data_IF_553866210464
#
_entry.id   IF_553866210464
#
_cell.length_a   1.000
_cell.length_b   1.000
_cell.length_c   1.000
_cell.angle_alpha   90.00
_cell.angle_beta   90.00
_cell.angle_gamma   90.00
#
_symmetry.space_group_name_H-M   'P 1'
#
loop_
_entity.id
_entity.type
_entity.pdbx_description
1 polymer ?
#
# COMPACT_ATOMS: atom_id res chain seq x y z
N UNK A 1 1.43 -20.84 23.56
CA UNK A 1 0.25 -20.69 23.04
C UNK A 1 1.07 -20.79 21.13
N UNK A 2 0.23 -21.51 20.12
CA UNK A 2 0.85 -21.34 19.12
C UNK A 2 -0.03 -20.28 17.89
N UNK A 3 0.54 -19.11 17.25
CA UNK A 3 -0.19 -18.35 16.33
C UNK A 3 0.21 -18.80 14.84
N UNK A 4 -0.96 -19.19 14.16
CA UNK A 4 -0.59 -18.95 12.61
C UNK A 4 -0.54 -18.15 11.74
N UNK A 5 0.33 -17.68 11.11
CA UNK A 5 0.79 -16.29 10.94
C UNK A 5 1.22 -16.64 9.13
N UNK A 6 0.50 -17.70 8.36
CA UNK A 6 0.43 -18.09 6.88
C UNK A 6 -0.12 -17.83 6.27
N UNK A 7 -1.22 -17.81 6.71
CA UNK A 7 -2.49 -16.72 5.74
C UNK A 7 -2.62 -15.38 6.74
N UNK A 8 -2.89 -14.15 5.60
CA UNK A 8 -3.11 -13.34 5.99
C UNK A 8 -4.68 -12.90 6.57
N UNK A 9 -5.43 -13.94 7.07
CA UNK A 9 -7.08 -14.05 8.09
C UNK A 9 -6.92 -13.78 9.45
N UNK A 10 -7.58 -12.91 10.10
CA UNK A 10 -7.76 -12.43 11.48
C UNK A 10 -8.57 -13.64 11.92
N UNK A 11 -8.59 -14.18 13.00
CA UNK A 11 -9.05 -15.00 13.54
C UNK A 11 -9.22 -14.76 15.42
N UNK A 12 -10.44 -14.74 15.85
CA UNK A 12 -10.75 -14.39 17.16
C UNK A 12 -10.40 -15.13 18.21
N UNK A 13 -10.49 -15.33 19.55
CA UNK A 13 -10.05 -16.40 20.56
C UNK A 13 -10.22 -16.95 20.03
N UNK A 14 -11.77 -17.72 19.78
CA UNK A 14 -12.61 -18.77 19.60
C UNK A 14 -12.28 -19.36 18.39
N UNK A 15 -11.17 -18.87 17.48
CA UNK A 15 -10.85 -18.91 15.93
C UNK A 15 -12.22 -19.06 15.57
N UNK A 16 -12.63 -18.23 15.06
CA UNK A 16 -13.55 -17.53 14.23
C UNK A 16 -13.56 -16.67 13.66
N UNK A 17 -13.50 -16.71 11.75
CA UNK A 17 -13.49 -15.55 11.41
C UNK A 17 -14.68 -14.13 11.69
N UNK A 18 -14.62 -12.90 12.54
CA UNK A 18 -15.27 -12.37 13.10
C UNK A 18 -15.84 -11.30 11.81
N UNK A 19 -17.02 -10.69 11.69
CA UNK A 19 -17.96 -10.25 10.85
C UNK A 19 -18.21 -8.92 11.52
N UNK A 20 -17.44 -8.06 11.38
CA UNK A 20 -17.82 -6.46 11.86
C UNK A 20 -18.90 -6.10 12.13
N UNK A 21 -19.61 -5.20 12.70
CA UNK A 21 -20.96 -4.95 12.89
C UNK A 21 -21.45 -3.88 11.57
N UNK A 22 -20.28 -2.97 11.61
CA UNK A 22 -20.62 -1.80 10.57
C UNK A 22 -20.94 -2.89 9.35
N UNK A 23 -20.18 -3.93 8.70
CA UNK A 23 -20.42 -4.56 7.65
C UNK A 23 -21.63 -5.34 8.01
N UNK A 24 -22.08 -5.87 8.58
CA UNK A 24 -23.04 -6.67 8.68
C UNK A 24 -24.33 -5.73 8.21
N UNK A 25 -24.72 -4.97 8.88
CA UNK A 25 -25.46 -3.82 8.81
C UNK A 25 -25.41 -3.24 7.44
N UNK A 26 -24.18 -3.18 6.98
CA UNK A 26 -24.42 -2.65 5.43
C UNK A 26 -24.54 -3.44 4.47
N UNK A 27 -24.56 -4.59 4.53
CA UNK A 27 -25.22 -5.97 4.04
C UNK A 27 -26.40 -6.01 4.51
N UNK A 28 -27.30 -5.65 4.89
CA UNK A 28 -28.90 -5.57 5.85
C UNK A 28 -29.46 -4.36 4.85
N UNK A 29 -28.98 -3.41 4.69
CA UNK A 29 -29.09 -2.43 3.82
C UNK A 29 -29.20 -2.22 2.60
N UNK A 30 -28.59 -3.04 1.98
CA UNK A 30 -27.93 -3.28 1.09
C UNK A 30 -29.47 -3.68 -0.18
N UNK A 31 -30.13 -2.80 -1.40
CA UNK A 31 -31.05 -3.58 -1.62
C UNK A 31 -31.04 -4.46 -3.12
N UNK A 32 -31.90 -5.86 -3.29
CA UNK A 32 -31.38 -6.45 -4.04
C UNK A 32 -31.58 -5.84 -5.31
N UNK A 33 -30.97 -5.26 -5.96
CA UNK A 33 -31.41 -5.31 -7.78
C UNK A 33 -30.33 -5.42 -8.16
N UNK A 34 -30.50 -5.48 -9.81
CA UNK A 34 -30.14 -5.60 -11.03
C UNK A 34 -29.14 -4.67 -11.06
N UNK A 35 -27.77 -4.96 -11.22
CA UNK A 35 -26.39 -3.81 -11.59
C UNK A 35 -26.06 -4.05 -13.06
N UNK A 36 -25.99 -2.62 -13.11
CA UNK A 36 -25.16 -2.64 -14.77
C UNK A 36 -23.83 -2.82 -14.73
N UNK A 37 -23.26 -2.65 -15.76
CA UNK A 37 -21.83 -3.13 -16.05
C UNK A 37 -21.46 -1.58 -15.23
N UNK A 38 -20.58 -1.39 -14.25
CA UNK A 38 -19.59 -0.23 -13.68
C UNK A 38 -18.52 0.26 -15.06
N UNK A 39 -18.69 1.59 -14.78
CA UNK A 39 -17.60 2.51 -15.10
C UNK A 39 -16.27 1.72 -14.74
N UNK A 40 -15.56 2.17 -15.96
CA UNK A 40 -13.94 1.35 -16.28
C UNK A 40 -13.29 1.36 -14.90
N UNK A 41 -13.28 2.44 -14.20
CA UNK A 41 -12.78 3.11 -12.88
C UNK A 41 -13.54 2.62 -11.88
N UNK A 42 -14.53 1.94 -11.79
CA UNK A 42 -15.07 1.79 -10.92
C UNK A 42 -16.36 2.22 -10.15
N UNK A 43 -17.36 1.65 -9.31
CA UNK A 43 -18.59 2.44 -8.64
C UNK A 43 -18.32 3.70 -8.34
N UNK A 44 -18.38 4.80 -8.69
CA UNK A 44 -18.66 6.14 -7.76
C UNK A 44 -18.28 6.35 -6.69
N UNK A 45 -19.68 6.03 -5.99
CA UNK A 45 -19.88 6.11 -4.39
C UNK A 45 -18.89 5.42 -3.74
N UNK A 46 -18.48 4.49 -3.90
CA UNK A 46 -17.57 3.00 -3.43
C UNK A 46 -16.39 4.09 -3.73
N UNK A 47 -15.70 4.59 -4.47
CA UNK A 47 -14.50 5.30 -4.85
C UNK A 47 -14.27 7.00 -3.68
N UNK A 48 -15.23 7.35 -4.04
CA UNK A 48 -15.77 8.18 -2.73
C UNK A 48 -15.41 7.82 -1.59
N UNK A 49 -16.26 7.46 -0.88
CA UNK A 49 -16.25 6.46 0.16
C UNK A 49 -14.66 5.82 0.67
N UNK A 50 -14.11 5.33 -0.02
CA UNK A 50 -12.45 5.07 0.17
C UNK A 50 -11.68 5.97 0.18
N UNK A 51 -11.68 7.08 -0.79
CA UNK A 51 -10.85 8.53 -0.32
C UNK A 51 -11.18 8.74 1.05
N UNK A 52 -12.19 9.08 1.28
CA UNK A 52 -13.15 9.65 2.86
C UNK A 52 -12.24 8.86 3.62
N UNK A 53 -12.59 7.13 3.60
CA UNK A 53 -12.16 6.35 4.80
C UNK A 53 -10.31 6.54 4.62
N UNK A 54 -9.73 6.65 3.90
CA UNK A 54 -7.88 6.93 4.00
C UNK A 54 -7.95 8.28 4.31
N UNK A 55 -8.28 9.20 3.69
CA UNK A 55 -7.94 10.60 4.13
C UNK A 55 -8.51 11.15 4.91
N UNK A 56 -9.14 11.10 5.13
CA UNK A 56 -10.16 11.56 6.21
C UNK A 56 -11.16 13.10 5.57
N UNK A 57 -12.10 12.94 6.09
CA UNK A 57 -13.67 13.50 4.93
C UNK A 57 -12.86 15.10 4.53
N UNK A 58 -12.34 16.08 5.85
CA UNK A 58 -11.88 17.20 5.46
C UNK A 58 -10.12 17.51 4.97
N UNK A 59 -9.71 16.72 4.76
CA UNK A 59 -8.41 16.46 4.18
C UNK A 59 -8.37 17.87 2.68
N UNK A 60 -7.52 18.20 2.89
CA UNK A 60 -7.28 19.64 1.44
C UNK A 60 -7.21 18.90 0.12
N UNK A 61 -6.49 17.62 0.17
CA UNK A 61 -6.48 17.26 -1.26
C UNK A 61 -7.39 16.97 -2.01
N UNK A 62 -8.70 16.59 -0.66
CA UNK A 62 -10.16 16.32 -1.49
C UNK A 62 -10.62 17.53 -1.65
N UNK A 63 -10.19 18.21 -1.16
CA UNK A 63 -11.34 19.81 -0.99
C UNK A 63 -10.73 20.03 -2.58
N UNK A 64 -9.19 20.35 -2.92
CA UNK A 64 -8.58 20.66 -4.38
C UNK A 64 -8.79 19.74 -5.24
N UNK A 65 -9.33 18.62 -5.46
CA UNK A 65 -9.94 17.62 -6.19
C UNK A 65 -8.25 16.97 -6.54
N UNK A 66 -7.31 16.61 -5.55
CA UNK A 66 -5.78 16.37 -6.04
C UNK A 66 -5.95 14.69 -5.84
N UNK A 67 -6.98 14.25 -5.55
CA UNK A 67 -6.73 12.50 -5.47
C UNK A 67 -8.00 12.19 -6.28
N UNK A 68 -7.63 10.54 -7.01
CA UNK A 68 -8.66 10.35 -7.20
C UNK A 68 -8.42 8.88 -7.22
N UNK A 69 -9.86 7.80 -6.89
CA UNK A 69 -9.44 6.28 -6.87
C UNK A 69 -10.44 5.62 -7.89
N UNK A 70 -9.43 4.57 -8.13
CA UNK A 70 -10.00 3.42 -8.61
C UNK A 70 -10.11 2.08 -8.30
N UNK A 71 -11.76 1.40 -8.54
CA UNK A 71 -11.53 0.73 -7.94
C UNK A 71 -11.22 -0.86 -8.64
N UNK A 72 -10.55 -1.67 -7.69
CA UNK A 72 -9.77 -2.82 -8.72
C UNK A 72 -10.18 -4.26 -8.00
N UNK A 73 -9.30 -5.08 -8.54
CA UNK A 73 -9.77 -6.76 -7.61
C UNK A 73 -8.86 -7.16 -6.72
N UNK A 74 -8.96 -6.02 -5.75
CA UNK A 74 -8.41 -6.49 -4.71
C UNK A 74 -6.86 -5.79 -4.28
N UNK A 75 -6.01 -5.76 -3.73
CA UNK A 75 -4.71 -5.09 -3.74
C UNK A 75 -3.52 -5.64 -4.48
N UNK A 76 -3.56 -6.82 -5.18
CA UNK A 76 -2.68 -7.15 -6.02
C UNK A 76 -3.28 -6.53 -7.45
N UNK A 77 -4.79 -6.56 -7.80
CA UNK A 77 -5.28 -5.51 -8.75
C UNK A 77 -4.86 -4.03 -8.98
N UNK A 78 -4.64 -3.87 -7.16
CA UNK A 78 -4.79 -2.68 -7.33
C UNK A 78 -3.16 -1.64 -7.57
N UNK A 79 -2.01 -3.00 -7.22
CA UNK A 79 -0.69 -3.04 -7.29
C UNK A 79 -0.58 -3.07 -8.64
N UNK A 80 -0.93 -4.15 -9.36
CA UNK A 80 -0.80 -4.29 -11.01
C UNK A 80 -0.95 -2.79 -11.76
N UNK A 81 -2.07 -2.37 -11.69
CA UNK A 81 -2.57 -1.00 -12.33
C UNK A 81 -1.54 -0.07 -11.89
N UNK A 82 -1.22 -0.09 -10.88
CA UNK A 82 -0.48 1.49 -10.63
C UNK A 82 1.21 0.69 -11.25
N UNK A 83 1.88 -0.63 -11.19
CA UNK A 83 2.84 -0.57 -11.90
C UNK A 83 2.76 -0.39 -13.27
N UNK A 84 1.62 -1.32 -14.39
CA UNK A 84 1.61 -0.72 -15.53
C UNK A 84 0.97 1.31 -15.61
N UNK A 85 0.82 1.68 -14.44
CA UNK A 85 0.79 2.71 -14.86
C UNK A 85 2.11 3.70 -14.46
N UNK A 86 2.85 3.16 -14.06
CA UNK A 86 4.03 3.56 -13.47
C UNK A 86 5.05 3.53 -14.56
N UNK A 87 4.91 2.66 -14.91
CA UNK A 87 5.72 1.60 -16.42
C UNK A 87 5.53 2.52 -17.38
N UNK A 88 4.56 2.44 -17.83
CA UNK A 88 3.80 3.91 -18.71
C UNK A 88 4.14 5.17 -18.88
N UNK A 89 4.65 5.70 -17.38
CA UNK A 89 4.32 6.91 -17.16
C UNK A 89 5.72 7.30 -17.33
N UNK A 90 6.94 6.80 -16.11
CA UNK A 90 7.90 6.67 -16.07
C UNK A 90 8.96 5.20 -16.63
N UNK A 91 9.22 5.33 -17.85
CA UNK A 91 9.57 4.16 -18.32
C UNK A 91 10.89 3.57 -17.86
N UNK A 92 11.72 4.47 -17.64
CA UNK A 92 13.25 4.35 -16.78
C UNK A 92 13.36 4.21 -15.25
N UNK A 93 12.32 4.30 -14.81
CA UNK A 93 12.03 4.22 -13.31
C UNK A 93 12.29 2.67 -12.93
N UNK A 94 13.53 2.90 -11.85
CA UNK A 94 13.29 1.06 -11.02
C UNK A 94 12.74 1.49 -9.97
N UNK A 95 12.17 0.25 -9.55
CA UNK A 95 11.08 -0.29 -7.99
C UNK A 95 12.11 -0.68 -7.35
N UNK A 96 11.97 -0.62 -5.82
CA UNK A 96 12.62 -0.86 -4.41
C UNK A 96 11.60 -1.29 -3.39
N UNK A 97 12.00 -2.18 -3.35
CA UNK A 97 10.71 -2.82 -2.07
C UNK A 97 11.72 -3.21 -1.08
N UNK A 98 11.01 -3.26 0.44
CA UNK A 98 11.87 -3.53 1.52
C UNK A 98 12.30 -5.25 1.61
N UNK A 99 13.90 -5.06 2.53
CA UNK A 99 13.94 -6.64 2.59
C UNK A 99 13.75 -7.17 4.04
N UNK A 100 12.69 -7.89 4.26
CA UNK A 100 12.27 -8.57 3.68
C UNK A 100 10.75 -7.84 2.92
N UNK A 101 10.35 -8.33 2.30
CA UNK A 101 8.63 -7.52 1.60
C UNK A 101 7.77 -8.49 1.24
N UNK A 102 6.01 -8.85 1.18
CA UNK A 102 5.19 -9.17 0.45
C UNK A 102 5.69 -10.17 -0.93
N UNK A 103 5.99 -11.24 -0.95
CA UNK A 103 6.54 -11.96 -2.18
C UNK A 103 5.73 -11.37 -3.15
N UNK A 104 4.24 -10.87 -3.49
CA UNK A 104 3.95 -10.49 -4.93
C UNK A 104 4.35 -9.18 -5.14
N UNK A 105 4.90 -8.39 -4.16
CA UNK A 105 5.28 -7.22 -4.80
C UNK A 105 6.38 -7.38 -5.94
N UNK A 106 7.02 -7.65 -5.72
CA UNK A 106 8.41 -8.14 -6.72
C UNK A 106 7.67 -8.75 -8.06
N UNK A 107 7.00 -9.65 -7.70
CA UNK A 107 6.20 -10.49 -9.20
C UNK A 107 5.36 -9.79 -9.76
N UNK A 108 4.63 -8.69 -9.28
CA UNK A 108 3.77 -7.63 -9.67
C UNK A 108 4.33 -6.88 -10.78
N UNK A 109 5.38 -5.93 -10.35
CA UNK A 109 6.29 -4.58 -10.45
C UNK A 109 7.26 -5.45 -11.71
N UNK A 110 7.84 -6.88 -11.64
CA UNK A 110 8.55 -6.95 -12.71
C UNK A 110 7.78 -7.78 -13.81
N UNK A 111 6.61 -8.65 -13.62
CA UNK A 111 5.29 -8.46 -14.61
C UNK A 111 4.85 -7.61 -15.12
N UNK A 112 4.90 -6.04 -14.70
CA UNK A 112 4.83 -4.83 -15.48
C UNK A 112 6.03 -4.33 -16.33
N UNK A 113 7.04 -5.09 -16.16
CA UNK A 113 8.08 -4.60 -17.14
C UNK A 113 9.20 -3.58 -16.47
N UNK A 114 8.99 -3.45 -14.60
CA UNK A 114 9.66 -2.42 -14.03
C UNK A 114 11.45 -3.24 -13.51
N UNK A 115 12.40 -2.98 -13.25
CA UNK A 115 13.41 -3.61 -12.52
C UNK A 115 13.28 -3.09 -11.02
N UNK A 116 13.62 -4.53 -10.61
CA UNK A 116 13.09 -3.93 -8.87
C UNK A 116 14.11 -4.51 -8.48
N UNK A 117 14.75 -3.83 -7.01
CA UNK A 117 15.70 -3.89 -6.29
C UNK A 117 14.99 -4.67 -5.04
N UNK A 118 15.71 -4.05 -3.86
CA UNK A 118 15.40 -4.12 -2.82
C UNK A 118 16.22 -3.03 -1.44
N UNK A 119 15.50 -2.39 -0.48
CA UNK A 119 16.27 -1.52 0.63
C UNK A 119 16.24 -2.37 1.83
N UNK A 120 17.71 -2.13 2.74
CA UNK A 120 17.14 -2.60 4.14
C UNK A 120 16.20 -2.10 4.94
N UNK A 121 15.86 -2.83 5.52
CA UNK A 121 14.45 -2.53 6.36
C UNK A 121 14.36 -2.97 7.89
N UNK A 122 14.45 -4.37 7.69
CA UNK A 122 14.02 -5.12 8.89
C UNK A 122 15.64 -5.80 9.54
N UNK A 123 15.83 -5.44 10.67
CA UNK A 123 16.70 -6.20 11.61
C UNK A 123 16.46 -7.49 12.87
N UNK A 124 16.69 -8.66 12.20
CA UNK A 124 16.35 -9.67 13.47
C UNK A 124 16.63 -9.49 14.68
N UNK A 125 17.60 -9.01 14.62
CA UNK A 125 18.43 -8.79 16.37
C UNK A 125 17.86 -8.24 16.79
N UNK A 126 17.31 -7.11 16.49
CA UNK A 126 17.08 -5.62 18.02
C UNK A 126 15.22 -6.43 17.27
N UNK A 127 14.74 -6.76 16.30
CA UNK A 127 13.49 -7.06 16.13
C UNK A 127 12.61 -5.84 15.64
N UNK A 128 13.40 -4.79 14.93
CA UNK A 128 13.17 -3.23 14.78
C UNK A 128 13.55 -3.37 12.91
N UNK A 129 13.69 -1.68 12.70
CA UNK A 129 13.99 -1.04 11.87
C UNK A 129 15.34 -0.67 11.37
N UNK A 130 15.86 -1.05 10.37
CA UNK A 130 17.39 -0.98 10.28
C UNK A 130 17.17 0.35 9.79
N UNK A 131 17.08 2.03 10.75
CA UNK A 131 16.58 2.93 9.75
C UNK A 131 18.29 3.80 9.25
N UNK A 132 19.00 3.87 9.78
CA UNK A 132 20.19 4.22 9.16
C UNK A 132 20.62 3.51 8.15
N UNK A 133 20.47 2.80 7.77
CA UNK A 133 20.62 1.89 6.63
C UNK A 133 19.57 2.50 5.70
N UNK A 134 18.36 2.11 5.72
CA UNK A 134 17.79 2.53 5.07
C UNK A 134 17.47 3.97 4.90
N UNK A 135 17.54 4.81 5.44
CA UNK A 135 17.85 6.15 5.09
C UNK A 135 19.12 6.43 4.45
N UNK A 136 20.42 5.96 4.38
CA UNK A 136 21.24 5.97 3.83
C UNK A 136 20.91 5.62 2.17
N UNK A 137 20.05 4.46 2.23
CA UNK A 137 19.71 3.65 0.47
C UNK A 137 19.25 4.40 -0.12
N UNK A 138 18.14 5.18 0.48
CA UNK A 138 17.33 6.45 -0.22
C UNK A 138 18.19 7.45 -0.59
N UNK A 139 18.71 7.85 0.04
CA UNK A 139 19.65 8.81 -0.87
C UNK A 139 20.59 8.54 -1.71
N UNK A 140 20.97 7.40 -1.93
CA UNK A 140 21.64 6.42 -2.97
C UNK A 140 20.43 6.61 -4.26
N UNK A 141 19.47 6.75 -4.26
CA UNK A 141 18.33 6.57 -4.96
C UNK A 141 18.54 7.76 -6.36
N UNK A 142 18.05 7.25 -7.58
CA UNK A 142 18.02 8.68 -8.65
C UNK A 142 16.45 9.00 -8.77
N UNK A 143 16.43 10.40 -8.90
CA UNK A 143 15.08 11.07 -9.16
C UNK A 143 13.93 10.12 -10.29
N UNK A 144 13.06 10.12 -9.61
CA UNK A 144 11.89 8.67 -10.62
C UNK A 144 12.19 7.60 -10.02
N UNK A 145 12.99 7.29 -9.03
CA UNK A 145 12.61 6.05 -8.91
C UNK A 145 11.70 5.88 -7.54
N UNK A 146 11.32 4.91 -7.70
CA UNK A 146 9.90 3.82 -7.20
C UNK A 146 10.52 3.74 -6.11
N UNK A 147 9.74 4.03 -4.80
CA UNK A 147 9.87 3.38 -3.54
C UNK A 147 8.68 2.58 -2.87
N UNK A 148 8.23 1.41 -2.58
CA UNK A 148 7.63 0.77 -2.41
C UNK A 148 7.07 1.17 -0.77
N UNK A 149 6.34 1.39 -0.14
CA UNK A 149 6.61 1.54 1.35
C UNK A 149 4.83 1.06 1.88
N UNK A 150 5.42 0.88 3.14
CA UNK A 150 4.13 -0.05 4.19
C UNK A 150 4.06 0.83 4.87
N UNK A 151 2.52 1.87 5.05
CA UNK A 151 2.38 3.50 5.67
C UNK A 151 2.26 2.68 7.18
N UNK A 152 1.61 1.15 7.50
CA UNK A 152 1.09 0.75 8.53
C UNK A 152 1.13 -0.79 8.17
N UNK A 153 1.50 -1.91 9.43
CA UNK A 153 1.60 -3.26 9.14
C UNK A 153 2.57 -3.81 8.37
N UNK A 154 3.55 -3.23 8.17
CA UNK A 154 4.73 -3.78 7.39
C UNK A 154 5.05 -5.56 6.99
N UNK A 155 4.65 -5.91 6.02
CA UNK A 155 4.59 -7.70 5.72
C UNK A 155 5.46 -7.69 4.82
N UNK A 156 6.33 -8.55 5.38
CA UNK A 156 5.52 -9.64 6.66
C UNK A 156 6.32 -9.36 8.16
N UNK A 157 6.79 -8.00 8.99
CA UNK A 157 7.63 -8.20 9.81
C UNK A 157 6.75 -8.06 11.14
N UNK A 158 5.80 -6.83 10.03
CA UNK A 158 4.47 -6.15 11.54
C UNK A 158 5.86 -5.43 12.02
N UNK A 159 6.72 -4.77 11.68
CA UNK A 159 7.79 -3.74 12.24
C UNK A 159 7.63 -2.73 11.44
N UNK A 160 6.96 -1.71 12.62
CA UNK A 160 6.96 -0.06 11.06
C UNK A 160 7.65 1.11 11.73
N UNK A 161 7.61 2.21 11.12
CA UNK A 161 8.61 3.23 11.53
C UNK A 161 7.69 4.16 12.39
N UNK A 162 8.74 4.29 13.50
CA UNK A 162 7.84 5.77 14.27
C UNK A 162 7.62 6.93 13.39
N UNK A 163 6.60 7.83 13.88
CA UNK A 163 6.09 9.53 12.99
C UNK A 163 6.92 10.07 12.80
N UNK A 164 8.39 9.93 13.69
CA UNK A 164 9.81 10.81 13.32
C UNK A 164 10.25 10.21 12.78
N UNK A 165 10.33 8.89 12.06
CA UNK A 165 10.99 8.40 10.59
C UNK A 165 10.38 8.16 9.46
N UNK A 166 9.16 8.13 10.04
CA UNK A 166 8.08 8.57 8.83
C UNK A 166 8.66 10.08 8.50
N UNK A 167 8.48 10.97 8.67
CA UNK A 167 8.74 12.53 8.56
C UNK A 167 10.26 12.52 7.93
N UNK A 168 11.42 12.18 8.90
CA UNK A 168 12.33 11.99 7.77
C UNK A 168 12.29 11.34 6.28
N UNK A 169 11.78 10.05 6.60
CA UNK A 169 11.35 9.19 5.30
C UNK A 169 11.22 9.92 3.87
N UNK A 170 9.51 10.49 4.19
CA UNK A 170 8.94 11.19 3.25
C UNK A 170 9.83 13.05 3.24
N UNK A 171 10.52 13.39 4.04
CA UNK A 171 11.67 14.22 3.39
C UNK A 171 12.43 13.70 2.48
N UNK A 172 13.38 12.32 2.59
CA UNK A 172 13.77 12.30 1.57
C UNK A 172 13.35 12.18 0.64
N UNK A 173 12.38 11.51 0.07
CA UNK A 173 11.41 11.08 -0.88
C UNK A 173 10.98 12.13 -1.65
N UNK A 174 10.92 13.24 -0.74
CA UNK A 174 10.41 14.86 -1.60
C UNK A 174 11.69 15.07 -2.03
N UNK A 175 12.87 15.20 -1.23
CA UNK A 175 14.05 15.85 -1.80
C UNK A 175 14.87 15.49 -2.71
N UNK A 176 14.98 14.18 -2.88
CA UNK A 176 15.53 13.54 -4.03
C UNK A 176 14.44 13.22 -4.86
N UNK A 177 13.24 13.85 -4.99
CA UNK A 177 12.09 13.30 -6.12
C UNK A 177 11.61 12.07 -6.74
N UNK A 178 11.90 11.47 -5.63
CA UNK A 178 11.54 9.51 -5.71
C UNK A 178 10.06 9.88 -5.50
N UNK A 179 9.05 8.47 -6.18
CA UNK A 179 8.06 8.09 -6.68
C UNK A 179 7.42 7.09 -5.10
N UNK A 180 7.08 7.79 -4.13
CA UNK A 180 6.26 7.08 -3.37
C UNK A 180 4.85 6.01 -3.47
N UNK A 181 4.74 4.45 -3.68
CA UNK A 181 4.06 3.69 -3.99
C UNK A 181 3.76 3.21 -2.61
N UNK A 182 2.59 3.28 -1.90
CA UNK A 182 1.89 3.21 -0.48
C UNK A 182 0.98 2.02 -0.37
N UNK A 183 1.52 0.62 0.20
CA UNK A 183 1.12 -0.06 0.16
C UNK A 183 0.52 -0.56 1.44
N UNK A 184 -1.11 -0.74 1.64
CA UNK A 184 -1.67 -0.54 3.25
C UNK A 184 -2.93 -1.51 3.18
#
# INVERSE_FOLDING_TARGET
>A
HKVNLSIGIYFDDAGCLPLPEAVRTAQTQQPVQAQPYLPMEGHTAFRAAALRVLLGNEHPVLQQNRAVAVQTLGSSGALKLAADFLKRWYPQSRAFVSDPTWDNHRGILEGAGIEVGTYPYYDPETIGVRFAELTQFLHTLHSGDIVLLHPCCHNPTGVDLSPEQWDEVLHIIQSRRLIALMDI
#
